data_IF_104617584260
#
_entry.id   IF_104617584260
#
_cell.length_a   1.000
_cell.length_b   1.000
_cell.length_c   1.000
_cell.angle_alpha   90.00
_cell.angle_beta   90.00
_cell.angle_gamma   90.00
#
_symmetry.space_group_name_H-M   'P 1'
#
loop_
_entity.id
_entity.type
_entity.pdbx_description
1 polymer ?
#
# COMPACT_ATOMS: atom_id res chain seq x y z
N UNK A 1 18.60 4.13 3.35
CA UNK A 1 18.12 3.51 1.82
C UNK A 1 17.81 1.70 2.43
N UNK A 2 17.23 1.40 1.29
CA UNK A 2 16.83 0.09 1.56
C UNK A 2 17.49 -1.23 1.27
N UNK A 3 18.74 -0.84 0.98
CA UNK A 3 19.79 -1.49 0.06
C UNK A 3 19.74 -2.77 -0.94
N UNK A 4 18.87 -2.05 -1.76
CA UNK A 4 18.60 -2.63 -3.04
C UNK A 4 19.10 -1.62 -3.94
N UNK A 5 19.41 -1.85 -5.47
CA UNK A 5 19.22 -1.12 -6.79
C UNK A 5 18.04 -0.99 -7.17
N UNK A 6 17.31 0.28 -7.76
CA UNK A 6 15.91 0.53 -8.39
C UNK A 6 15.99 -0.20 -9.55
N UNK A 7 15.28 -0.59 -10.06
CA UNK A 7 14.78 -1.33 -11.63
C UNK A 7 13.54 0.23 -11.85
N UNK A 8 13.71 -0.47 -12.91
CA UNK A 8 12.24 0.12 -14.11
C UNK A 8 11.09 -0.33 -13.89
N UNK A 9 10.35 -1.30 -13.18
CA UNK A 9 9.43 -1.85 -12.71
C UNK A 9 9.06 -1.18 -11.02
N UNK A 10 9.76 -1.11 -10.51
CA UNK A 10 9.61 -0.66 -9.51
C UNK A 10 9.95 1.26 -9.49
N UNK A 11 9.39 1.96 -8.38
CA UNK A 11 10.02 3.64 -8.29
C UNK A 11 11.37 3.82 -7.29
N UNK A 12 11.71 5.15 -7.43
CA UNK A 12 13.10 5.54 -6.91
C UNK A 12 12.76 5.69 -5.32
N UNK A 13 11.34 5.64 -4.99
CA UNK A 13 10.93 5.60 -3.64
C UNK A 13 10.92 4.33 -3.07
N UNK A 14 11.34 4.56 -1.58
CA UNK A 14 10.95 2.87 -0.83
C UNK A 14 9.93 2.54 -0.10
N UNK A 15 8.59 3.36 -0.37
CA UNK A 15 7.50 3.41 0.44
C UNK A 15 6.50 2.62 -0.55
N UNK A 16 7.03 1.33 -1.20
CA UNK A 16 5.85 0.49 -1.51
C UNK A 16 5.48 -0.42 -0.52
N UNK A 17 4.40 -0.70 -0.63
CA UNK A 17 3.59 -1.09 0.48
C UNK A 17 3.69 -0.36 1.86
N UNK A 18 3.55 0.90 2.46
CA UNK A 18 3.70 2.34 3.15
C UNK A 18 2.56 2.70 3.06
N UNK A 19 1.34 2.52 4.11
CA UNK A 19 -0.05 3.12 4.27
C UNK A 19 0.57 4.53 3.75
N UNK A 20 -0.75 5.42 2.92
CA UNK A 20 -0.72 6.44 2.66
C UNK A 20 0.48 6.92 1.95
N UNK A 21 1.34 6.75 1.66
CA UNK A 21 3.00 6.72 0.63
C UNK A 21 3.14 5.48 -0.25
N UNK A 22 2.28 4.54 -0.37
CA UNK A 22 2.69 3.55 -0.98
C UNK A 22 1.96 3.41 -2.52
N UNK A 23 1.13 4.48 -2.80
CA UNK A 23 0.38 3.81 -4.22
C UNK A 23 1.39 4.84 -4.97
N UNK A 24 0.92 4.42 -6.61
CA UNK A 24 2.01 5.56 -7.69
C UNK A 24 1.53 6.96 -7.56
N UNK A 25 0.60 7.32 -7.41
CA UNK A 25 0.28 8.66 -7.34
C UNK A 25 1.23 9.52 -5.85
N UNK A 26 1.15 9.07 -4.93
CA UNK A 26 1.77 9.61 -3.50
C UNK A 26 3.38 9.02 -4.08
N UNK A 27 3.56 7.80 -4.52
CA UNK A 27 5.31 7.89 -5.05
C UNK A 27 5.77 9.25 -5.88
N UNK A 28 4.69 9.07 -6.74
CA UNK A 28 5.14 10.29 -7.88
C UNK A 28 5.51 11.65 -7.50
N UNK A 29 4.38 12.23 -6.29
CA UNK A 29 4.51 13.35 -5.06
C UNK A 29 5.88 13.43 -4.70
N UNK A 30 6.05 12.34 -3.80
CA UNK A 30 7.79 11.71 -3.22
C UNK A 30 8.67 12.22 -3.92
N UNK A 31 8.93 11.62 -5.36
CA UNK A 31 9.87 12.15 -6.05
C UNK A 31 10.14 13.49 -6.60
N UNK A 32 8.90 14.19 -7.01
CA UNK A 32 8.58 15.63 -7.22
C UNK A 32 9.11 16.50 -6.18
N UNK A 33 9.19 15.95 -4.70
CA UNK A 33 9.10 17.00 -3.62
C UNK A 33 10.33 16.61 -2.83
N UNK A 34 10.50 15.54 -3.09
CA UNK A 34 11.77 14.86 -2.13
C UNK A 34 12.43 15.26 -0.57
N UNK A 35 10.88 14.84 -0.16
CA UNK A 35 10.71 15.69 1.12
C UNK A 35 11.77 14.88 2.48
N UNK A 36 12.24 15.75 2.96
CA UNK A 36 13.49 15.66 4.18
C UNK A 36 13.36 16.18 5.40
N UNK A 37 11.68 16.27 5.73
CA UNK A 37 11.00 16.55 7.06
C UNK A 37 9.73 16.37 7.34
N UNK A 38 9.23 15.60 8.79
CA UNK A 38 8.18 15.05 9.13
C UNK A 38 6.60 16.12 8.79
N UNK A 39 6.93 17.70 8.94
CA UNK A 39 5.52 18.21 8.16
C UNK A 39 5.70 18.18 6.77
N UNK A 40 6.39 18.25 6.03
CA UNK A 40 6.71 18.00 4.80
C UNK A 40 5.60 16.72 4.07
N UNK A 41 5.54 15.40 5.42
CA UNK A 41 4.99 14.28 4.52
C UNK A 41 3.64 14.48 5.43
N UNK A 42 3.11 15.58 5.76
CA UNK A 42 2.00 15.99 6.35
C UNK A 42 1.04 16.58 5.58
N UNK A 43 1.91 17.58 4.79
CA UNK A 43 1.19 18.26 3.53
C UNK A 43 1.26 17.07 2.09
N UNK A 44 2.29 16.54 2.11
CA UNK A 44 1.76 15.35 0.70
C UNK A 44 0.47 14.80 1.49
N UNK A 45 0.14 14.18 2.39
CA UNK A 45 -0.78 13.29 2.52
C UNK A 45 -2.28 14.53 2.51
N UNK A 46 -1.75 15.30 3.34
CA UNK A 46 -3.13 16.70 2.27
C UNK A 46 -2.96 17.32 1.09
N UNK A 47 -2.70 16.97 0.40
CA UNK A 47 -2.42 16.95 -1.32
C UNK A 47 -2.95 15.90 -1.72
N UNK A 48 -2.86 14.43 -1.30
CA UNK A 48 -3.40 13.51 -1.91
C UNK A 48 -4.84 13.04 -1.42
N UNK A 49 -5.31 13.75 -0.48
CA UNK A 49 -6.56 13.42 0.06
C UNK A 49 -7.71 14.18 -0.36
N UNK A 50 -6.82 15.83 -0.77
CA UNK A 50 -7.83 16.68 -1.46
C UNK A 50 -8.06 16.21 -2.37
N UNK A 51 -9.23 17.61 -2.84
CA UNK A 51 -9.57 17.72 -4.50
C UNK A 51 -9.10 18.44 -5.12
N UNK A 52 -8.73 18.28 -6.38
CA UNK A 52 -7.98 19.98 -7.35
C UNK A 52 -7.12 20.53 -6.15
N UNK A 53 -6.11 19.63 -5.80
CA UNK A 53 -4.92 20.32 -4.34
C UNK A 53 -3.83 20.03 -5.15
N UNK A 54 -3.77 19.20 -5.83
CA UNK A 54 -2.64 19.10 -6.18
C UNK A 54 -2.28 18.61 -7.52
N UNK A 55 -2.91 18.27 -8.48
CA UNK A 55 -2.83 18.26 -10.13
C UNK A 55 -3.01 19.41 -10.34
N UNK A 56 -2.68 20.08 -11.41
CA UNK A 56 -2.80 21.62 -11.95
C UNK A 56 -2.70 22.61 -11.04
N UNK A 57 -2.53 22.20 -9.88
CA UNK A 57 -2.39 23.36 -8.67
C UNK A 57 -1.20 23.28 -7.83
N UNK A 58 -0.90 22.75 -6.60
CA UNK A 58 0.19 23.07 -5.76
C UNK A 58 1.32 21.91 -6.34
N UNK A 59 1.59 21.06 -7.61
CA UNK A 59 2.30 20.22 -8.07
C UNK A 59 3.13 21.62 -9.20
N UNK A 60 2.19 22.06 -10.16
CA UNK A 60 2.74 23.56 -10.90
C UNK A 60 3.07 24.31 -9.98
N UNK A 61 2.37 24.88 -9.09
CA UNK A 61 3.19 26.04 -8.59
C UNK A 61 5.20 25.80 -7.76
N UNK A 62 4.87 24.57 -7.57
CA UNK A 62 6.15 23.65 -6.98
C UNK A 62 7.23 23.29 -8.12
N UNK A 63 6.71 23.04 -8.82
CA UNK A 63 7.93 22.69 -10.12
C UNK A 63 7.99 23.81 -10.84
N UNK A 64 7.37 24.55 -10.93
CA UNK A 64 7.69 26.27 -11.51
C UNK A 64 8.49 27.32 -10.68
N UNK A 65 8.75 26.78 -9.37
CA UNK A 65 9.81 27.53 -8.41
C UNK A 65 8.74 28.52 -7.78
N UNK A 66 7.69 29.03 -8.07
CA UNK A 66 6.36 30.18 -8.02
C UNK A 66 6.29 30.13 -6.45
N UNK A 67 6.39 28.61 -5.74
CA UNK A 67 5.58 28.45 -4.33
C UNK A 67 6.82 26.70 -3.71
N UNK A 68 7.54 27.03 -2.40
CA UNK A 68 7.87 25.71 -1.98
C UNK A 68 6.83 24.76 -1.65
N UNK A 69 7.06 23.35 -1.72
CA UNK A 69 6.31 22.59 -1.03
C UNK A 69 5.54 23.23 0.70
N UNK A 70 6.21 23.82 1.11
CA UNK A 70 5.97 24.35 2.81
C UNK A 70 4.91 25.51 2.68
N UNK A 71 4.95 26.02 1.44
CA UNK A 71 3.84 27.56 0.94
C UNK A 71 2.54 26.72 0.47
N UNK A 72 2.54 26.17 -0.35
CA UNK A 72 1.52 25.60 -1.05
C UNK A 72 0.48 24.91 -0.42
N UNK A 73 -0.95 24.91 -0.44
CA UNK A 73 -1.95 24.95 0.49
C UNK A 73 -2.15 23.46 -0.18
N UNK A 74 -1.55 22.73 1.67
CA UNK A 74 -1.85 20.85 1.25
C UNK A 74 -3.05 20.50 2.40
N UNK A 75 -3.84 21.76 3.67
CA UNK A 75 -4.57 21.36 4.50
C UNK A 75 -5.66 22.58 4.51
N UNK A 76 -6.58 22.77 5.21
CA UNK A 76 -7.41 24.07 5.24
C UNK A 76 -6.64 24.69 6.41
N UNK A 77 -6.51 24.30 7.08
CA UNK A 77 -5.19 24.69 8.42
C UNK A 77 -4.29 25.40 7.61
N UNK A 78 -3.83 25.34 6.71
CA UNK A 78 -2.71 26.18 6.02
C UNK A 78 -3.31 27.50 5.96
N UNK A 79 -4.42 27.27 4.95
CA UNK A 79 -5.38 28.95 4.38
C UNK A 79 -4.77 30.11 5.29
N UNK A 80 -6.34 29.20 7.00
CA UNK A 80 -6.60 29.69 8.30
C UNK A 80 -4.68 30.74 8.84
N UNK A 81 -4.24 29.86 9.09
CA UNK A 81 -2.83 30.21 9.51
C UNK A 81 -2.34 31.26 8.87
N UNK A 82 -2.20 31.15 7.67
CA UNK A 82 -1.77 31.97 6.49
C UNK A 82 -2.42 33.37 6.48
N UNK A 83 -3.31 33.31 6.57
CA UNK A 83 -4.29 34.32 5.93
C UNK A 83 -3.93 35.19 7.89
N UNK A 84 -4.10 35.11 8.88
CA UNK A 84 -4.20 35.32 9.82
C UNK A 84 -2.46 36.00 10.22
N UNK A 85 -1.34 34.88 9.46
CA UNK A 85 0.15 35.63 9.45
C UNK A 85 -0.33 36.83 8.49
N UNK A 86 -1.38 36.81 7.84
CA UNK A 86 -0.79 38.40 7.08
C UNK A 86 -1.56 39.27 6.97
N UNK A 87 -2.27 39.24 8.51
CA UNK A 87 -2.86 40.21 9.23
C UNK A 87 -4.30 39.88 9.37
N UNK A 88 -5.04 39.35 8.44
CA UNK A 88 -6.76 39.15 8.09
C UNK A 88 -7.02 38.73 9.77
N UNK A 89 -8.19 38.90 9.92
CA UNK A 89 -8.71 38.90 11.35
C UNK A 89 -9.27 37.28 11.14
N UNK A 90 -9.32 36.76 12.32
CA UNK A 90 -9.48 35.17 12.58
C UNK A 90 -11.14 35.01 12.24
N UNK A 91 -11.58 35.35 12.47
CA UNK A 91 -12.96 35.37 12.04
C UNK A 91 -13.24 35.49 10.72
N UNK A 92 -12.27 36.11 9.54
CA UNK A 92 -12.63 36.84 8.58
C UNK A 92 -11.73 34.88 7.78
N UNK A 93 -10.61 34.82 8.42
CA UNK A 93 -9.75 34.14 7.97
C UNK A 93 -10.35 32.61 8.06
N UNK A 94 -10.93 32.27 8.88
CA UNK A 94 -11.54 30.47 9.54
C UNK A 94 -13.25 30.63 8.44
N UNK A 95 -13.71 32.02 8.02
CA UNK A 95 -14.61 31.86 7.16
C UNK A 95 -14.46 31.90 5.85
N UNK A 96 -13.23 32.09 5.44
CA UNK A 96 -12.66 32.13 4.12
C UNK A 96 -12.36 30.47 4.27
N UNK A 97 -11.80 30.49 4.88
CA UNK A 97 -11.12 28.57 4.76
C UNK A 97 -11.92 28.12 4.86
N UNK A 98 -13.32 28.16 5.55
CA UNK A 98 -14.76 27.45 5.54
C UNK A 98 -15.08 26.73 4.19
N UNK A 99 -15.06 28.25 3.30
CA UNK A 99 -15.43 28.04 2.39
C UNK A 99 -15.33 27.65 1.06
N UNK A 100 -13.55 27.60 1.44
CA UNK A 100 -12.40 26.86 0.34
C UNK A 100 -12.48 25.43 0.57
N UNK A 101 -12.19 25.04 2.08
CA UNK A 101 -12.63 23.72 2.28
C UNK A 101 -13.66 22.75 1.79
N UNK A 102 -15.03 23.45 1.67
CA UNK A 102 -16.17 22.94 1.22
C UNK A 102 -16.31 23.09 -0.26
N UNK A 103 -15.67 23.68 -1.03
CA UNK A 103 -15.81 24.08 -2.51
C UNK A 103 -16.91 25.04 -2.81
N UNK A 104 -17.03 26.08 -1.60
CA UNK A 104 -18.42 27.04 -1.91
C UNK A 104 -18.34 27.00 -3.58
N UNK A 105 -17.22 27.75 -3.95
CA UNK A 105 -17.23 28.23 -5.73
C UNK A 105 -17.97 26.73 -6.57
N UNK A 106 -17.31 26.08 -6.68
CA UNK A 106 -17.91 24.97 -7.65
C UNK A 106 -19.49 24.48 -7.17
N UNK A 107 -20.14 24.77 -5.71
CA UNK A 107 -21.20 24.48 -5.75
C UNK A 107 -22.02 25.55 -5.61
N UNK A 108 -21.82 26.75 -6.87
CA UNK A 108 -22.33 27.75 -7.23
C UNK A 108 -23.04 29.02 -5.80
N UNK A 109 -21.73 28.51 -4.34
CA UNK A 109 -21.99 29.54 -3.74
C UNK A 109 -20.67 30.67 -3.73
N UNK A 110 -20.91 32.29 -3.72
CA UNK A 110 -19.85 32.69 -3.45
C UNK A 110 -19.42 32.38 -2.17
N UNK A 111 -17.79 33.21 -2.44
CA UNK A 111 -17.02 33.53 -1.25
C UNK A 111 -17.62 34.35 -0.16
N UNK A 112 -16.79 34.61 1.15
CA UNK A 112 -17.01 35.38 1.64
C UNK A 112 -17.09 37.13 1.19
N UNK A 113 -17.77 38.28 1.38
CA UNK A 113 -17.93 39.54 0.27
C UNK A 113 -16.66 40.27 0.28
N UNK A 114 -15.85 40.96 -0.31
CA UNK A 114 -14.79 42.20 -0.07
C UNK A 114 -13.81 40.87 0.33
N UNK A 115 -13.70 39.69 0.45
CA UNK A 115 -12.14 38.71 1.00
C UNK A 115 -11.39 38.91 -0.27
N UNK A 116 -11.65 39.25 -1.37
CA UNK A 116 -9.68 38.90 -2.61
C UNK A 116 -9.61 40.16 -2.43
N UNK A 117 -10.07 41.63 -1.98
CA UNK A 117 -9.97 42.66 -2.09
C UNK A 117 -8.73 43.01 -0.56
N UNK A 118 -9.83 42.07 0.66
CA UNK A 118 -8.91 42.39 1.79
C UNK A 118 -7.60 41.73 1.89
N UNK A 119 -7.51 39.99 1.17
CA UNK A 119 -6.56 39.57 0.61
C UNK A 119 -5.25 40.25 0.22
N UNK A 120 -5.94 40.83 -0.98
CA UNK A 120 -4.66 41.45 -1.72
C UNK A 120 -4.36 43.17 -0.75
N UNK A 121 -4.93 43.32 -0.21
CA UNK A 121 -4.51 44.80 1.11
C UNK A 121 -3.58 44.22 2.32
N UNK A 122 -3.77 43.27 2.53
CA UNK A 122 -3.06 42.25 2.97
C UNK A 122 -1.81 41.37 2.49
N UNK A 123 -1.28 42.49 0.58
CA UNK A 123 -0.49 41.58 0.21
C UNK A 123 -0.46 39.60 -0.12
N UNK A 124 -1.83 39.09 0.26
CA UNK A 124 -2.04 37.72 0.12
C UNK A 124 -1.29 37.75 -1.52
N UNK A 125 -0.17 36.69 -1.94
CA UNK A 125 0.06 36.73 -3.20
C UNK A 125 -0.93 36.15 -4.47
N UNK A 126 -1.57 36.43 -5.24
CA UNK A 126 -2.49 36.56 -6.34
C UNK A 126 -2.26 34.54 -6.69
N UNK A 127 -0.86 34.04 -6.75
CA UNK A 127 -0.74 32.68 -7.25
C UNK A 127 -1.83 32.02 -6.07
N UNK A 128 -1.62 32.52 -4.74
CA UNK A 128 -2.77 31.61 -3.51
C UNK A 128 -3.91 31.78 -3.38
N UNK A 129 -4.51 33.21 -4.23
CA UNK A 129 -5.91 32.90 -4.32
C UNK A 129 -6.50 32.37 -5.52
N UNK A 130 -5.72 31.87 -6.60
CA UNK A 130 -5.62 31.39 -7.45
C UNK A 130 -5.72 29.99 -7.51
N UNK A 131 -5.02 29.49 -6.23
CA UNK A 131 -4.70 28.27 -6.01
C UNK A 131 -6.48 27.95 -4.93
N UNK A 132 -6.72 29.06 -4.50
CA UNK A 132 -7.62 29.03 -3.43
C UNK A 132 -9.29 28.33 -4.28
N UNK A 133 -9.22 28.88 -5.61
CA UNK A 133 -10.42 28.70 -6.40
C UNK A 133 -10.50 27.50 -6.85
N UNK A 134 -9.05 26.79 -7.49
CA UNK A 134 -9.06 25.16 -7.98
C UNK A 134 -9.89 24.58 -6.43
N UNK A 135 -9.41 24.45 -5.39
CA UNK A 135 -9.84 23.66 -4.37
C UNK A 135 -11.28 23.23 -4.11
N UNK A 136 -11.43 22.31 -4.94
CA UNK A 136 -13.10 21.26 -4.63
C UNK A 136 -13.25 20.88 -3.12
N UNK A 137 -12.40 20.36 -2.31
CA UNK A 137 -12.03 19.76 -0.94
C UNK A 137 -10.80 19.96 -0.41
N UNK A 138 -10.29 20.41 0.95
CA UNK A 138 -9.31 20.32 1.62
C UNK A 138 -9.68 19.22 2.97
N UNK A 139 -8.33 18.62 3.16
CA UNK A 139 -8.09 17.84 4.44
C UNK A 139 -7.84 18.60 5.65
N UNK A 140 -8.18 17.94 6.54
CA UNK A 140 -8.11 18.63 7.84
C UNK A 140 -6.34 18.09 8.61
N UNK A 141 -5.74 18.63 8.56
CA UNK A 141 -3.89 19.00 9.10
C UNK A 141 -3.86 17.73 10.07
N UNK A 142 -4.53 17.92 11.27
CA UNK A 142 -5.29 17.03 11.90
C UNK A 142 -5.04 15.36 12.36
N UNK A 143 -6.19 15.13 10.81
CA UNK A 143 -6.23 14.07 10.70
C UNK A 143 -5.17 13.21 9.42
N UNK A 144 -4.80 14.43 8.54
CA UNK A 144 -3.42 14.13 8.20
C UNK A 144 -2.33 13.46 8.90
N UNK A 145 -1.89 14.67 9.81
CA UNK A 145 -0.77 13.70 10.59
C UNK A 145 -1.04 12.79 11.49
N UNK A 146 -2.34 12.40 12.00
CA UNK A 146 -2.26 10.92 12.84
C UNK A 146 -1.65 9.79 11.62
N UNK A 147 -2.32 9.59 10.26
CA UNK A 147 -2.06 8.77 9.80
C UNK A 147 -0.79 8.92 9.32
N UNK A 148 0.44 9.95 8.97
CA UNK A 148 1.22 9.91 8.62
C UNK A 148 2.18 9.73 9.79
N UNK A 149 1.81 9.89 11.07
CA UNK A 149 2.34 9.46 11.99
C UNK A 149 2.25 7.53 11.85
N UNK A 150 1.17 6.88 12.03
CA UNK A 150 0.87 5.98 11.43
C UNK A 150 2.06 5.04 10.29
N UNK A 151 1.93 5.49 9.66
CA UNK A 151 2.70 5.36 7.69
C UNK A 151 4.27 5.34 8.34
N UNK A 152 4.47 6.51 9.22
CA UNK A 152 6.22 6.65 9.57
C UNK A 152 6.53 5.56 10.43
N UNK A 153 5.87 5.02 11.56
CA UNK A 153 5.89 4.15 12.41
C UNK A 153 5.62 2.79 11.29
N UNK A 154 5.14 2.36 10.70
CA UNK A 154 5.25 1.30 10.23
C UNK A 154 6.56 1.46 8.77
N UNK A 155 7.31 2.43 8.46
CA UNK A 155 7.91 2.63 7.64
C UNK A 155 9.51 2.30 8.63
N UNK A 156 9.33 2.38 9.82
CA UNK A 156 10.97 2.35 10.79
C UNK A 156 10.83 0.78 10.87
N UNK A 157 9.59 -0.16 11.10
CA UNK A 157 9.62 -1.35 10.94
C UNK A 157 10.21 -2.29 9.59
N UNK A 158 9.63 -1.20 8.49
CA UNK A 158 10.29 -2.05 7.26
C UNK A 158 11.43 -1.67 6.79
N UNK A 159 12.24 -0.67 8.09
CA UNK A 159 13.53 -0.46 7.84
C UNK A 159 14.36 -1.41 8.60
N UNK A 160 13.82 -1.55 9.93
CA UNK A 160 14.81 -1.78 11.13
C UNK A 160 14.23 -3.46 11.26
N UNK A 161 12.89 -3.83 10.90
CA UNK A 161 12.97 -5.09 11.30
C UNK A 161 11.60 -6.06 9.93
N UNK A 162 12.42 -5.81 8.90
CA UNK A 162 11.98 -6.05 7.40
C UNK A 162 11.14 -7.33 7.29
N UNK A 163 11.62 -8.54 7.73
CA UNK A 163 10.73 -9.67 7.85
C UNK A 163 9.56 -9.19 8.49
N UNK A 164 9.34 -8.95 9.46
CA UNK A 164 8.20 -8.83 10.33
C UNK A 164 7.26 -7.74 9.57
N UNK A 165 8.18 -6.65 8.79
CA UNK A 165 6.72 -5.83 8.25
C UNK A 165 6.52 -6.95 7.16
N UNK A 166 7.21 -7.40 6.40
CA UNK A 166 6.75 -7.97 5.30
C UNK A 166 5.68 -9.35 5.30
N UNK A 167 6.21 -9.82 6.87
CA UNK A 167 5.10 -11.20 7.19
C UNK A 167 3.80 -10.22 7.40
N UNK A 168 3.74 -9.43 7.96
CA UNK A 168 2.55 -8.34 8.27
C UNK A 168 1.73 -8.31 7.09
N UNK A 169 2.61 -7.73 6.45
CA UNK A 169 1.95 -7.03 5.22
C UNK A 169 1.04 -8.10 4.24
N UNK A 170 1.91 -9.32 4.08
CA UNK A 170 1.23 -10.57 3.09
C UNK A 170 0.10 -11.25 4.21
N UNK A 171 0.79 -11.06 5.27
CA UNK A 171 -0.51 -11.64 6.20
C UNK A 171 -1.85 -10.98 5.92
N UNK A 172 -1.94 -9.90 5.93
CA UNK A 172 -3.03 -8.92 5.54
C UNK A 172 -3.52 -9.34 3.88
N UNK A 173 -3.01 -9.27 3.06
CA UNK A 173 -3.37 -9.51 1.49
C UNK A 173 -3.76 -11.00 1.45
N UNK A 174 -3.04 -11.68 2.34
CA UNK A 174 -3.84 -13.23 1.83
C UNK A 174 -5.17 -13.76 2.25
N UNK A 175 -5.66 -12.85 3.32
CA UNK A 175 -6.80 -12.80 3.92
C UNK A 175 -8.11 -12.72 3.08
N UNK A 176 -7.70 -11.97 1.94
CA UNK A 176 -7.96 -10.88 1.14
C UNK A 176 -7.97 -11.39 -1.00
N UNK A 177 -7.30 -13.05 -0.58
CA UNK A 177 -6.74 -13.41 -1.97
C UNK A 177 -6.48 -12.46 -2.79
N UNK A 178 -5.63 -11.91 -1.89
CA UNK A 178 -4.16 -10.95 -2.49
C UNK A 178 -2.97 -11.32 -2.27
N UNK A 179 -3.07 -12.58 -1.81
CA UNK A 179 -1.47 -13.29 -1.93
C UNK A 179 -1.28 -14.66 -2.75
N UNK A 180 -0.78 -15.11 -3.53
CA UNK A 180 -0.93 -16.43 -4.36
C UNK A 180 0.57 -16.82 -4.04
N UNK A 181 0.60 -17.89 -3.40
CA UNK A 181 1.68 -18.54 -2.77
C UNK A 181 2.59 -19.20 -4.25
N UNK A 182 2.21 -20.07 -5.44
CA UNK A 182 2.71 -20.40 -6.79
C UNK A 182 2.76 -18.61 -7.42
N UNK A 183 2.27 -17.89 -7.44
CA UNK A 183 2.95 -16.67 -8.10
C UNK A 183 4.22 -15.72 -7.72
N UNK A 184 3.91 -15.54 -6.19
CA UNK A 184 4.83 -15.19 -5.41
C UNK A 184 6.23 -15.96 -4.27
N UNK A 185 5.90 -17.23 -4.55
CA UNK A 185 7.22 -18.01 -3.57
C UNK A 185 8.40 -18.21 -4.58
N UNK A 186 8.00 -18.72 -6.00
CA UNK A 186 8.64 -19.17 -6.97
C UNK A 186 10.21 -18.35 -7.48
N UNK A 187 10.47 -17.39 -6.68
CA UNK A 187 11.39 -16.40 -6.70
C UNK A 187 10.60 -15.28 -7.69
N UNK A 188 11.86 -14.41 -8.08
CA UNK A 188 12.08 -13.06 -8.43
C UNK A 188 11.40 -12.72 -9.89
N UNK A 189 11.96 -13.61 -10.91
CA UNK A 189 11.38 -14.02 -12.44
C UNK A 189 9.89 -14.03 -12.48
N UNK A 190 9.52 -14.97 -11.69
CA UNK A 190 8.19 -15.29 -11.69
C UNK A 190 7.25 -14.26 -11.45
N UNK A 191 7.20 -13.55 -10.33
CA UNK A 191 6.98 -12.19 -10.19
C UNK A 191 7.26 -10.91 -10.97
N UNK A 192 8.10 -11.13 -11.78
CA UNK A 192 8.11 -9.66 -12.75
C UNK A 192 7.28 -10.14 -13.90
N UNK A 193 7.51 -11.45 -14.02
CA UNK A 193 6.63 -12.14 -15.54
C UNK A 193 5.27 -11.61 -14.92
N UNK A 194 5.01 -12.24 -13.62
CA UNK A 194 3.11 -11.33 -13.54
C UNK A 194 2.81 -10.12 -13.48
N UNK A 195 4.21 -8.96 -13.04
CA UNK A 195 3.88 -7.76 -13.10
C UNK A 195 3.86 -7.58 -14.59
N UNK A 196 4.55 -7.80 -15.35
CA UNK A 196 4.59 -7.17 -16.62
C UNK A 196 3.57 -7.79 -17.42
N UNK A 197 3.05 -9.00 -16.81
CA UNK A 197 1.41 -9.39 -17.82
C UNK A 197 0.22 -8.61 -17.11
N UNK A 198 0.32 -8.81 -16.29
CA UNK A 198 -0.91 -7.63 -15.30
C UNK A 198 -0.89 -6.24 -16.20
N UNK A 199 0.59 -5.05 -16.32
CA UNK A 199 0.76 -3.80 -16.63
C UNK A 199 0.48 -3.81 -18.11
N UNK A 200 0.50 -4.99 -19.15
CA UNK A 200 0.50 -5.04 -20.88
C UNK A 200 -1.08 -5.39 -21.00
N UNK A 201 -1.80 -5.52 -19.95
CA UNK A 201 -3.64 -5.36 -20.11
C UNK A 201 -4.06 -4.63 -19.73
N UNK A 202 -4.60 -3.65 -20.52
CA UNK A 202 -5.18 -2.34 -20.64
C UNK A 202 -6.75 -2.94 -19.65
N UNK A 203 -6.89 -4.03 -19.95
CA UNK A 203 -8.42 -3.94 -19.13
C UNK A 203 -8.22 -5.42 -18.42
N UNK A 204 -7.51 -5.21 -17.60
CA UNK A 204 -7.25 -6.37 -16.20
C UNK A 204 -8.22 -5.96 -15.36
N UNK A 205 -8.82 -6.82 -14.37
CA UNK A 205 -9.59 -6.99 -13.62
C UNK A 205 -9.34 -6.03 -12.52
N UNK A 206 -10.55 -5.96 -11.52
CA UNK A 206 -9.92 -4.89 -10.04
C UNK A 206 -8.78 -5.85 -8.89
N UNK A 207 -9.53 -7.41 -9.51
CA UNK A 207 -8.93 -8.24 -8.88
C UNK A 207 -7.19 -8.27 -9.02
N UNK A 208 -6.49 -8.13 -10.11
CA UNK A 208 -5.59 -8.08 -10.77
C UNK A 208 -5.15 -6.72 -10.05
N UNK A 209 -5.49 -5.42 -10.16
CA UNK A 209 -5.02 -4.35 -9.98
C UNK A 209 -4.68 -4.99 -8.18
N UNK A 210 -5.19 -4.89 -7.61
CA UNK A 210 -5.17 -5.80 -5.94
C UNK A 210 -4.05 -6.84 -5.69
N UNK A 211 -3.80 -7.68 -6.84
CA UNK A 211 -2.69 -8.48 -6.49
C UNK A 211 -1.42 -7.70 -7.16
N UNK A 212 -1.53 -7.11 -8.34
CA UNK A 212 -0.14 -6.07 -8.67
C UNK A 212 0.05 -5.18 -8.03
N UNK A 213 -1.09 -4.75 -6.71
CA UNK A 213 -0.02 -3.99 -5.56
C UNK A 213 1.07 -5.05 -4.47
N UNK A 214 0.21 -6.33 -4.36
CA UNK A 214 1.22 -6.79 -3.53
C UNK A 214 2.03 -7.82 -4.19
N UNK A 215 1.97 -7.65 -5.89
CA UNK A 215 3.08 -8.34 -6.37
C UNK A 215 4.57 -7.16 -6.60
N UNK A 216 4.19 -5.84 -6.80
CA UNK A 216 5.39 -4.81 -6.26
C UNK A 216 6.12 -4.91 -4.93
N UNK A 217 5.02 -4.98 -3.90
CA UNK A 217 5.72 -5.51 -2.49
C UNK A 217 6.89 -6.92 -2.33
N UNK A 218 5.97 -7.83 -3.36
CA UNK A 218 7.01 -8.80 -3.22
C UNK A 218 8.28 -9.02 -4.20
N UNK A 219 8.25 -8.29 -5.06
CA UNK A 219 9.24 -7.78 -6.09
C UNK A 219 10.51 -7.24 -5.20
N UNK A 220 10.00 -6.50 -4.20
CA UNK A 220 11.48 -5.42 -3.57
C UNK A 220 11.45 -6.49 -2.41
N UNK A 221 10.75 -7.59 -1.85
CA UNK A 221 10.79 -8.22 -0.86
C UNK A 221 12.23 -9.21 -1.40
N UNK A 222 12.29 -9.44 -2.48
CA UNK A 222 12.96 -9.95 -2.97
C UNK A 222 14.95 -9.48 -3.73
N UNK A 223 14.11 -8.10 -3.95
CA UNK A 223 15.30 -6.98 -4.37
C UNK A 223 16.34 -6.46 -3.15
N UNK A 224 15.41 -6.75 -1.85
CA UNK A 224 16.20 -6.38 -0.69
C UNK A 224 17.11 -8.00 -0.25
N UNK A 225 16.97 -9.19 -0.81
CA UNK A 225 17.06 -10.33 -1.03
C UNK A 225 16.91 -10.75 0.12
N UNK A 226 15.42 -11.06 0.75
CA UNK A 226 14.47 -11.64 1.53
C UNK A 226 14.09 -12.83 0.20
N UNK A 227 13.58 -13.84 0.69
CA UNK A 227 13.27 -15.10 0.31
C UNK A 227 11.93 -15.68 0.79
N UNK A 228 11.01 -16.30 0.18
CA UNK A 228 10.08 -17.51 0.96
C UNK A 228 10.52 -18.57 1.19
N UNK A 229 10.32 -19.54 1.85
CA UNK A 229 10.41 -21.18 2.12
C UNK A 229 9.43 -21.81 1.19
N UNK A 230 8.96 -22.61 0.65
CA UNK A 230 7.98 -23.10 0.19
C UNK A 230 6.87 -23.54 1.11
N UNK A 231 5.64 -23.73 0.96
CA UNK A 231 4.55 -23.95 1.86
C UNK A 231 5.10 -25.76 2.23
N UNK A 232 5.12 -25.58 3.56
CA UNK A 232 5.47 -27.41 3.84
C UNK A 232 4.41 -27.42 5.09
N UNK A 233 4.01 -28.75 4.86
CA UNK A 233 3.02 -29.61 5.02
C UNK A 233 2.78 -29.27 6.50
N UNK A 234 4.07 -29.43 7.26
CA UNK A 234 4.20 -30.12 9.10
C UNK A 234 4.17 -28.64 9.81
N UNK A 235 5.08 -27.51 8.74
CA UNK A 235 5.38 -26.52 9.57
C UNK A 235 4.75 -25.32 9.16
N UNK A 236 4.14 -25.01 7.95
CA UNK A 236 2.87 -23.80 7.91
C UNK A 236 2.16 -23.56 8.76
N UNK A 237 1.38 -22.52 8.81
CA UNK A 237 0.68 -22.32 9.60
C UNK A 237 -0.83 -22.25 9.29
N UNK A 238 -1.96 -21.91 9.43
CA UNK A 238 -3.09 -21.86 8.72
C UNK A 238 -3.53 -20.53 8.54
N UNK A 239 -3.00 -19.32 8.85
CA UNK A 239 -3.36 -18.35 8.54
C UNK A 239 -1.85 -17.31 8.29
N UNK A 240 -0.66 -17.75 9.11
CA UNK A 240 0.14 -16.69 9.56
C UNK A 240 1.65 -16.87 8.56
N UNK A 241 2.28 -16.01 8.19
CA UNK A 241 3.08 -15.87 7.94
C UNK A 241 4.45 -16.41 8.91
N UNK A 242 5.65 -17.44 8.95
CA UNK A 242 5.95 -17.62 10.10
C UNK A 242 7.69 -17.22 9.48
N UNK A 243 8.52 -16.55 10.53
CA UNK A 243 9.94 -16.27 10.51
C UNK A 243 10.44 -17.55 10.69
N UNK A 244 11.57 -18.10 9.60
CA UNK A 244 12.56 -19.08 9.94
C UNK A 244 13.55 -18.84 9.25
N UNK A 245 14.68 -18.57 10.11
CA UNK A 245 16.12 -18.95 9.12
C UNK A 245 16.21 -17.16 8.25
N UNK A 246 15.83 -16.71 8.73
CA UNK A 246 15.78 -15.03 7.93
C UNK A 246 15.04 -15.11 6.57
N UNK A 247 14.22 -16.53 6.50
CA UNK A 247 13.02 -16.50 5.39
C UNK A 247 11.94 -16.81 6.02
N UNK A 248 10.55 -16.08 5.04
CA UNK A 248 9.61 -16.45 5.17
C UNK A 248 8.52 -17.21 4.76
N UNK A 249 7.87 -18.29 5.60
CA UNK A 249 7.04 -19.14 5.43
C UNK A 249 5.86 -19.16 5.24
N UNK A 250 5.39 -19.21 3.94
CA UNK A 250 3.77 -18.69 3.73
C UNK A 250 3.00 -19.51 4.12
N UNK A 251 1.73 -19.03 4.91
CA UNK A 251 0.55 -20.13 5.65
C UNK A 251 -0.02 -20.70 4.29
N UNK A 252 -1.05 -21.74 4.60
CA UNK A 252 -1.96 -22.32 3.81
C UNK A 252 -2.83 -21.69 2.95
N UNK A 253 -3.77 -20.63 3.67
CA UNK A 253 -4.33 -19.51 3.33
C UNK A 253 -4.03 -18.53 1.99
N UNK A 254 -2.66 -18.95 2.05
CA UNK A 254 -1.72 -18.48 0.58
C UNK A 254 -2.02 -19.00 -0.55
N UNK A 255 -2.17 -20.32 -0.68
CA UNK A 255 -2.53 -21.09 -1.59
C UNK A 255 -4.14 -20.85 -2.65
N UNK A 256 -4.26 -20.51 -3.50
CA UNK A 256 -5.32 -20.16 -4.27
C UNK A 256 -6.53 -21.40 -4.42
N UNK A 257 -7.80 -20.54 -3.43
CA UNK A 257 -9.01 -21.18 -3.51
C UNK A 257 -8.77 -21.83 -2.29
N UNK A 258 -7.85 -21.80 -1.07
CA UNK A 258 -7.37 -22.67 0.50
C UNK A 258 -8.55 -21.49 0.99
N UNK A 259 -9.38 -21.68 1.53
CA UNK A 259 -9.85 -21.14 2.64
C UNK A 259 -9.76 -21.42 4.20
N UNK A 260 -9.72 -20.69 4.82
CA UNK A 260 -9.29 -20.56 6.43
C UNK A 260 -9.93 -22.02 7.25
N UNK A 261 -10.80 -22.42 6.81
CA UNK A 261 -11.62 -23.40 6.91
C UNK A 261 -10.40 -24.59 7.02
N UNK A 262 -10.06 -24.40 5.62
CA UNK A 262 -9.54 -26.12 5.44
C UNK A 262 -8.16 -25.80 5.28
N UNK A 263 -7.44 -24.36 5.68
CA UNK A 263 -6.27 -24.06 6.14
C UNK A 263 -6.45 -24.98 7.81
N UNK A 264 -7.10 -24.34 8.63
CA UNK A 264 -7.40 -25.20 10.12
C UNK A 264 -7.48 -27.09 10.10
N UNK A 265 -8.45 -27.29 9.50
CA UNK A 265 -8.14 -28.98 9.05
C UNK A 265 -6.67 -29.52 8.50
N UNK A 266 -6.47 -28.97 7.96
CA UNK A 266 -4.70 -29.26 7.99
C UNK A 266 -3.87 -29.29 9.11
N UNK A 267 -4.33 -28.17 9.41
CA UNK A 267 -3.66 -28.50 11.00
C UNK A 267 -3.62 -29.20 11.87
N UNK A 268 -5.31 -29.52 12.05
CA UNK A 268 -6.03 -30.13 13.15
C UNK A 268 -5.57 -31.80 12.52
N UNK A 269 -5.63 -32.17 11.17
CA UNK A 269 -5.57 -33.74 10.80
C UNK A 269 -3.77 -33.82 10.88
N UNK A 270 -3.05 -33.13 10.48
CA UNK A 270 -1.79 -33.81 10.85
C UNK A 270 -0.78 -33.53 11.92
N UNK A 271 -1.83 -33.23 13.32
CA UNK A 271 -1.48 -33.30 14.78
C UNK A 271 -0.59 -34.48 14.89
N UNK A 272 0.36 -34.88 15.39
CA UNK A 272 0.91 -36.32 15.75
C UNK A 272 0.67 -37.13 14.53
N UNK A 273 0.71 -36.87 13.73
CA UNK A 273 1.12 -37.66 11.98
C UNK A 273 1.92 -37.08 11.08
N UNK A 274 2.44 -38.26 10.67
CA UNK A 274 3.37 -38.38 9.39
C UNK A 274 2.68 -39.72 8.33
N UNK A 275 1.93 -38.49 7.40
CA UNK A 275 1.71 -39.27 6.02
C UNK A 275 2.50 -40.03 5.57
N UNK A 276 1.88 -40.80 4.85
CA UNK A 276 2.73 -41.95 4.26
C UNK A 276 2.27 -42.01 2.48
N UNK A 277 1.24 -40.93 1.96
CA UNK A 277 0.88 -40.19 0.96
C UNK A 277 -0.32 -39.61 1.13
N UNK A 278 -0.08 -38.89 -0.29
CA UNK A 278 -1.19 -37.61 -0.31
C UNK A 278 -2.93 -38.52 -0.12
N UNK A 279 -2.77 -39.13 -0.63
CA UNK A 279 -4.36 -40.21 0.12
C UNK A 279 -4.73 -39.83 1.21
N UNK A 280 -3.56 -40.58 2.00
CA UNK A 280 -3.62 -40.64 3.42
C UNK A 280 -3.90 -39.15 4.42
N UNK A 281 -3.11 -38.13 3.67
CA UNK A 281 -3.65 -36.45 3.93
C UNK A 281 -4.73 -36.29 3.81
N UNK A 282 -5.32 -36.88 2.66
CA UNK A 282 -6.72 -36.48 2.32
C UNK A 282 -7.83 -37.03 3.11
N UNK A 283 -7.90 -38.30 3.80
CA UNK A 283 -8.31 -38.84 4.19
C UNK A 283 -8.13 -38.12 5.73
N UNK A 284 -7.58 -37.55 5.94
CA UNK A 284 -7.08 -37.07 7.34
C UNK A 284 -7.92 -35.52 7.53
N UNK A 285 -8.09 -34.93 6.07
CA UNK A 285 -8.61 -33.49 6.19
C UNK A 285 -9.85 -33.45 5.12
N UNK A 286 -10.70 -33.81 5.45
CA UNK A 286 -11.79 -33.87 4.77
C UNK A 286 -11.89 -32.52 4.23
N UNK A 287 -11.81 -31.45 4.54
CA UNK A 287 -12.35 -30.08 3.96
C UNK A 287 -11.57 -29.77 2.97
N UNK A 288 -10.47 -30.46 2.65
CA UNK A 288 -9.78 -30.13 1.88
C UNK A 288 -9.88 -30.77 0.61
N UNK A 289 -10.54 -29.78 -0.42
CA UNK A 289 -11.13 -30.48 -1.66
C UNK A 289 -9.69 -31.15 -2.67
N UNK A 290 -10.17 -31.90 -3.74
CA UNK A 290 -8.75 -32.35 -4.98
C UNK A 290 -8.09 -31.11 -5.15
N UNK A 291 -9.21 -30.13 -5.57
CA UNK A 291 -8.47 -29.27 -6.04
C UNK A 291 -7.66 -28.06 -5.17
N UNK A 292 -7.88 -27.89 -3.94
CA UNK A 292 -7.15 -27.52 -3.09
C UNK A 292 -5.83 -28.78 -2.61
N UNK A 293 -5.62 -29.43 -2.96
CA UNK A 293 -4.51 -30.84 -3.18
C UNK A 293 -3.45 -30.54 -4.74
N UNK A 294 -4.87 -30.05 -5.46
CA UNK A 294 -3.55 -30.01 -6.55
C UNK A 294 -2.81 -28.64 -6.76
N UNK A 295 -3.26 -27.76 -6.19
CA UNK A 295 -2.63 -26.44 -5.47
C UNK A 295 -1.64 -26.07 -4.61
N UNK A 296 -1.87 -27.31 -3.49
CA UNK A 296 -0.67 -27.30 -2.45
C UNK A 296 0.27 -28.36 -3.27
N UNK A 297 -0.09 -29.40 -3.96
CA UNK A 297 1.18 -29.68 -5.07
C UNK A 297 1.44 -28.81 -5.77
N UNK A 298 1.14 -28.17 -6.28
CA UNK A 298 2.00 -26.33 -7.31
C UNK A 298 2.44 -25.71 -6.34
N UNK A 299 2.33 -25.85 -4.97
CA UNK A 299 2.79 -24.71 -4.27
C UNK A 299 4.13 -25.81 -3.25
N UNK A 300 4.19 -26.72 -3.58
CA UNK A 300 5.55 -27.96 -2.69
C UNK A 300 5.13 -28.11 -1.97
N UNK A 301 3.77 -28.13 -0.92
CA UNK A 301 3.32 -28.11 0.21
C UNK A 301 3.66 -30.00 0.61
N UNK A 302 3.38 -30.98 -0.13
CA UNK A 302 3.99 -31.98 0.09
C UNK A 302 5.83 -32.74 -0.17
N UNK A 303 6.31 -31.94 -0.50
CA UNK A 303 7.73 -32.53 -0.80
C UNK A 303 7.26 -33.67 -1.90
N UNK A 304 8.28 -34.42 -1.61
CA UNK A 304 8.62 -35.86 -1.83
C UNK A 304 7.37 -36.54 -1.91
N UNK A 305 6.06 -36.38 -1.05
CA UNK A 305 5.37 -37.46 -0.84
C UNK A 305 4.43 -37.64 -1.92
N UNK A 306 4.28 -39.12 -2.02
CA UNK A 306 3.75 -39.94 -2.84
C UNK A 306 1.85 -39.66 -2.83
N UNK A 307 1.76 -40.12 -4.35
CA UNK A 307 -0.28 -39.48 -4.27
C UNK A 307 -0.64 -40.63 -3.61
N UNK A 308 -0.16 -42.09 -3.39
CA UNK A 308 -0.61 -43.26 -2.76
C UNK A 308 0.34 -44.26 -2.33
N UNK A 309 0.40 -44.72 -1.25
CA UNK A 309 0.74 -45.81 -1.11
C UNK A 309 0.72 -47.02 -1.55
N UNK A 310 0.28 -47.30 -2.17
CA UNK A 310 -0.24 -48.61 -3.15
C UNK A 310 1.83 -48.60 -3.81
N UNK A 311 2.51 -49.41 -3.62
CA UNK A 311 3.64 -50.30 -4.77
C UNK A 311 3.12 -50.60 -5.48
N UNK A 312 3.14 -49.96 -6.88
CA UNK A 312 3.00 -51.19 -8.05
C UNK A 312 4.20 -51.70 -8.54
N UNK A 313 4.06 -52.69 -8.63
CA UNK A 313 4.32 -53.33 -8.90
C UNK A 313 5.06 -53.73 -10.47
N UNK A 314 5.02 -52.78 -10.94
CA UNK A 314 5.26 -53.00 -12.43
C UNK A 314 6.32 -51.87 -12.70
#
# INVERSE_FOLDING_TARGET
>A
MLGYEHDKILTEVGTVGIPEFGTIFTRGMLMDTKPTQFDTLIRLSGFSHGTDVWLGNAKDLILSGTASVNQAIGCRDDIMLYLIKCGLPEKRAFKFMESVRKGAIHKGKAWPEGIVEEMREHQVPEWYIESCKKIKYLFPKAHAAAYVMMAFRIAWFKVHHPLAFYAAYFYRRSQKDGFDAVMMTHGIETVKEHIKRINADPDHSDKEEDLLTTLEVCYEFYLRGFTFDNIDLYASHATKFLIRDGRLLPPFVSVSGLGESAAWDIMEGREGKHFVSIEEFSAACPKVSKTHIENLKQAGAFGDLPDTSQITLF
#
